data_IF_344284230731
#
_entry.id   IF_344284230731
#
_cell.length_a   1.000
_cell.length_b   1.000
_cell.length_c   1.000
_cell.angle_alpha   90.00
_cell.angle_beta   90.00
_cell.angle_gamma   90.00
#
_symmetry.space_group_name_H-M   'P 1'
#
loop_
_entity.id
_entity.type
_entity.pdbx_description
1 polymer ?
#
# COMPACT_ATOMS: atom_id res chain seq x y z
N UNK A 1 15.21 12.63 18.84
CA UNK A 1 14.67 13.61 17.25
C UNK A 1 13.97 14.80 18.10
N UNK A 2 13.94 16.30 17.03
CA UNK A 2 13.57 17.05 17.78
C UNK A 2 11.88 16.50 16.65
N UNK A 3 10.82 17.19 17.87
CA UNK A 3 9.37 17.31 17.31
C UNK A 3 9.40 18.10 16.45
N UNK A 4 8.76 17.97 14.92
CA UNK A 4 8.65 18.89 13.86
C UNK A 4 7.68 20.28 14.67
N UNK A 5 7.98 21.02 14.02
CA UNK A 5 7.22 22.26 14.48
C UNK A 5 6.32 23.08 13.55
N UNK A 6 6.72 23.12 12.47
CA UNK A 6 6.56 23.49 11.17
C UNK A 6 5.26 22.75 10.61
N UNK A 7 4.05 23.73 10.41
CA UNK A 7 2.88 23.38 9.61
C UNK A 7 2.83 22.63 8.48
N UNK A 8 2.32 21.03 8.58
CA UNK A 8 1.98 20.43 7.49
C UNK A 8 3.06 19.28 7.81
N UNK A 9 4.52 19.19 8.49
CA UNK A 9 5.67 18.45 8.56
C UNK A 9 5.50 17.04 9.16
N UNK A 10 5.13 16.41 8.87
CA UNK A 10 5.45 14.53 9.07
C UNK A 10 5.52 14.64 10.51
N UNK A 11 4.42 13.61 11.20
CA UNK A 11 5.39 13.07 12.69
C UNK A 11 4.53 11.62 12.54
N UNK A 12 5.73 10.83 13.16
CA UNK A 12 7.50 11.27 13.46
C UNK A 12 7.49 11.83 12.15
N UNK A 13 8.61 12.68 12.58
CA UNK A 13 9.98 12.91 11.48
C UNK A 13 10.60 12.56 10.49
N UNK A 14 10.36 12.64 9.17
CA UNK A 14 11.35 12.30 8.66
C UNK A 14 10.52 10.19 8.04
N UNK A 15 9.67 9.64 8.35
CA UNK A 15 8.72 8.87 8.39
C UNK A 15 8.03 9.19 7.12
N UNK A 16 8.57 7.58 5.90
CA UNK A 16 8.10 8.25 4.83
C UNK A 16 6.24 7.93 4.57
N UNK A 17 5.94 6.97 5.58
CA UNK A 17 4.55 6.94 5.53
C UNK A 17 3.74 7.28 6.85
N UNK A 18 4.55 8.20 7.64
CA UNK A 18 3.52 9.32 8.06
C UNK A 18 2.07 9.41 7.96
N UNK A 19 1.29 9.46 8.32
CA UNK A 19 0.02 9.41 9.33
C UNK A 19 -0.55 10.79 9.43
N UNK A 20 -0.01 11.27 10.54
CA UNK A 20 -0.42 12.51 11.52
C UNK A 20 0.90 13.42 10.82
N UNK A 21 0.38 14.75 10.44
CA UNK A 21 1.63 16.33 10.54
C UNK A 21 1.00 17.21 11.87
N UNK A 22 2.03 17.94 11.85
CA UNK A 22 2.18 19.27 13.13
C UNK A 22 1.30 20.28 12.68
N UNK A 23 0.33 20.34 13.71
CA UNK A 23 -0.73 21.79 13.14
C UNK A 23 -0.14 22.61 14.87
N UNK A 24 0.43 23.91 14.87
CA UNK A 24 1.45 24.03 16.17
C UNK A 24 0.67 25.06 16.12
N UNK A 25 -0.66 25.59 15.92
CA UNK A 25 -1.83 26.79 16.21
C UNK A 25 -2.67 26.29 16.39
N UNK A 26 -4.05 26.71 16.86
CA UNK A 26 -5.32 26.50 16.75
C UNK A 26 -5.75 26.98 15.63
N UNK A 27 -5.56 28.24 15.17
CA UNK A 27 -5.48 29.03 14.01
C UNK A 27 -5.33 27.71 12.90
N UNK A 28 -3.76 27.32 12.50
CA UNK A 28 -3.84 26.35 11.53
C UNK A 28 -4.83 24.93 11.23
N UNK A 29 -5.64 24.51 12.83
CA UNK A 29 -6.67 23.74 12.91
C UNK A 29 -7.59 23.99 11.75
N UNK A 30 -7.81 25.53 12.37
CA UNK A 30 -9.15 25.97 11.79
C UNK A 30 -9.04 25.89 9.98
N UNK A 31 -7.68 26.00 9.67
CA UNK A 31 -7.40 26.65 7.97
C UNK A 31 -7.43 25.06 7.93
N UNK A 32 -6.71 24.42 8.32
CA UNK A 32 -7.20 23.00 8.47
C UNK A 32 -8.55 22.51 7.71
N UNK A 33 -9.49 22.43 8.41
CA UNK A 33 -10.75 22.38 8.17
C UNK A 33 -11.93 23.14 7.40
N UNK A 34 -11.13 24.46 7.07
CA UNK A 34 -11.40 24.97 6.02
C UNK A 34 -10.86 24.76 4.80
N UNK A 35 -10.28 24.14 4.63
CA UNK A 35 -9.54 23.76 3.62
C UNK A 35 -8.57 24.91 3.12
N UNK A 36 -8.43 25.94 4.09
CA UNK A 36 -7.35 27.24 3.28
C UNK A 36 -5.75 26.85 2.91
N UNK A 37 -5.51 27.32 1.46
CA UNK A 37 -4.51 27.08 1.07
C UNK A 37 -2.98 27.54 1.93
N UNK A 38 -3.03 28.52 2.68
CA UNK A 38 -1.82 28.42 3.91
C UNK A 38 -1.63 27.75 4.45
N UNK A 39 -2.24 26.35 5.13
CA UNK A 39 -2.02 24.97 5.18
C UNK A 39 -2.18 23.82 4.86
N UNK A 40 -3.20 24.03 3.64
CA UNK A 40 -2.94 22.45 3.17
C UNK A 40 -1.92 22.64 1.74
N UNK A 41 -1.30 23.93 1.21
CA UNK A 41 -0.24 23.51 0.33
C UNK A 41 1.00 22.87 1.15
N UNK A 42 0.79 23.38 2.51
CA UNK A 42 1.98 22.23 2.90
C UNK A 42 2.09 21.22 3.58
N UNK A 43 0.97 20.63 3.56
CA UNK A 43 1.01 19.37 4.10
C UNK A 43 1.67 18.10 2.96
N UNK A 44 2.66 17.63 3.58
CA UNK A 44 3.39 16.51 3.09
C UNK A 44 2.59 15.13 3.17
N UNK A 45 1.95 15.12 4.09
CA UNK A 45 1.07 13.48 4.35
C UNK A 45 -0.05 14.17 5.03
N UNK A 46 -0.76 13.54 5.58
CA UNK A 46 -2.09 13.66 6.09
C UNK A 46 -2.58 11.94 6.62
N UNK A 47 -3.91 12.10 7.71
CA UNK A 47 -4.56 10.81 7.82
C UNK A 47 -4.57 10.13 6.34
N UNK A 48 -5.03 8.93 6.22
CA UNK A 48 -5.51 8.28 4.88
C UNK A 48 -6.66 8.49 4.77
N UNK A 49 -7.75 8.84 5.30
CA UNK A 49 -8.87 8.75 4.88
C UNK A 49 -9.12 10.20 4.06
N UNK A 50 -8.69 10.88 4.73
CA UNK A 50 -8.79 12.24 3.98
C UNK A 50 -7.84 12.72 3.06
N UNK A 51 -6.43 12.53 3.23
CA UNK A 51 -5.41 12.56 2.31
C UNK A 51 -4.74 10.98 1.65
N UNK A 52 -4.76 11.43 0.45
CA UNK A 52 -4.25 10.22 -0.10
C UNK A 52 -2.78 10.15 -0.66
N UNK A 53 -1.92 9.22 0.17
CA UNK A 53 -0.40 9.78 0.03
C UNK A 53 0.34 9.76 -1.37
N UNK A 54 1.23 10.83 -1.30
CA UNK A 54 2.25 10.63 -2.64
C UNK A 54 1.77 9.51 -3.65
N UNK A 55 2.65 8.61 -2.71
CA UNK A 55 3.17 7.04 -3.72
C UNK A 55 2.05 6.61 -4.08
N UNK A 56 0.50 6.61 -3.21
CA UNK A 56 -0.50 5.93 -3.99
C UNK A 56 -0.86 7.18 -5.43
N UNK A 57 -0.66 8.45 -5.30
CA UNK A 57 -0.96 9.19 -5.91
C UNK A 57 -0.06 8.88 -7.49
N UNK A 58 1.31 8.49 -7.37
CA UNK A 58 2.15 8.35 -7.98
C UNK A 58 1.90 7.05 -8.75
N UNK A 59 1.70 5.97 -8.40
CA UNK A 59 1.32 5.03 -8.31
C UNK A 59 0.04 4.89 -9.59
N UNK A 60 -1.23 5.64 -9.21
CA UNK A 60 -2.21 6.01 -9.86
C UNK A 60 -2.05 6.34 -10.81
N UNK A 61 -1.01 7.41 -11.25
CA UNK A 61 -1.50 8.46 -12.18
C UNK A 61 -0.61 7.46 -13.24
N UNK A 62 0.56 6.61 -12.83
CA UNK A 62 1.44 6.07 -13.78
C UNK A 62 0.23 4.69 -14.28
N UNK A 63 -0.81 4.19 -13.82
CA UNK A 63 -1.46 3.31 -14.29
C UNK A 63 -2.65 4.04 -14.63
N UNK A 64 -2.84 4.77 -14.73
CA UNK A 64 -3.45 6.07 -15.64
C UNK A 64 -3.58 6.20 -16.72
N UNK A 65 -1.85 6.76 -16.86
CA UNK A 65 -1.71 6.84 -18.20
C UNK A 65 -1.25 5.53 -18.69
N UNK A 66 -1.12 4.40 -18.34
CA UNK A 66 -1.23 3.08 -18.84
C UNK A 66 -2.88 2.82 -19.57
N UNK A 67 -3.68 2.92 -19.09
CA UNK A 67 -5.27 2.13 -19.30
C UNK A 67 -6.35 3.18 -19.07
N UNK A 68 -5.96 4.46 -19.11
CA UNK A 68 -7.03 5.48 -18.67
C UNK A 68 -7.12 6.14 -20.20
N UNK A 69 -8.17 7.00 -20.62
CA UNK A 69 -8.18 7.97 -21.98
C UNK A 69 -8.17 9.31 -21.23
N UNK A 70 -8.21 10.65 -22.37
CA UNK A 70 -8.07 11.44 -22.39
C UNK A 70 -8.93 11.81 -20.98
N UNK A 71 -8.62 12.84 -19.92
CA UNK A 71 -9.23 13.44 -18.84
C UNK A 71 -9.79 12.30 -17.89
N UNK A 72 -9.39 11.02 -17.77
CA UNK A 72 -9.64 10.21 -16.96
C UNK A 72 -8.84 10.04 -15.43
N UNK A 73 -9.63 10.46 -14.75
CA UNK A 73 -8.94 10.19 -13.54
C UNK A 73 -9.35 8.29 -13.19
N UNK A 74 -8.18 8.22 -11.61
CA UNK A 74 -8.20 6.77 -11.45
C UNK A 74 -8.09 6.69 -9.74
N UNK A 75 -8.48 5.45 -9.24
CA UNK A 75 -8.25 5.14 -7.77
C UNK A 75 -7.93 4.08 -7.59
N UNK A 76 -7.32 3.56 -6.71
CA UNK A 76 -6.86 2.17 -6.49
C UNK A 76 -7.16 1.44 -5.25
N UNK A 77 -7.66 -0.31 -5.38
CA UNK A 77 -8.39 -0.79 -4.68
C UNK A 77 -7.12 -2.60 -4.51
N UNK A 78 -7.35 -2.87 -3.86
CA UNK A 78 -6.23 -3.87 -3.19
C UNK A 78 -7.12 -5.10 -3.45
N UNK A 79 -8.04 -5.19 -4.38
CA UNK A 79 -9.20 -6.24 -4.65
C UNK A 79 -9.92 -5.90 -5.54
N UNK A 80 -10.72 -6.92 -6.87
CA UNK A 80 -11.75 -6.48 -7.76
C UNK A 80 -13.05 -6.83 -7.08
N UNK A 81 -13.41 -7.07 -5.70
CA UNK A 81 -14.28 -6.60 -5.09
C UNK A 81 -14.35 -5.19 -4.41
N UNK A 82 -13.53 -4.81 -3.79
CA UNK A 82 -13.46 -3.73 -3.43
C UNK A 82 -13.94 -2.90 -4.54
N UNK A 83 -12.80 -2.76 -5.72
CA UNK A 83 -12.81 -1.93 -7.05
C UNK A 83 -14.35 -2.03 -7.56
N UNK A 84 -15.46 -2.85 -7.40
CA UNK A 84 -16.55 -3.41 -7.96
C UNK A 84 -17.64 -2.58 -7.22
N UNK A 85 -17.60 -2.62 -5.54
CA UNK A 85 -18.15 -1.92 -4.74
C UNK A 85 -18.23 -0.55 -4.88
N UNK A 86 -17.25 0.16 -5.49
CA UNK A 86 -16.45 1.29 -5.66
C UNK A 86 -16.78 1.96 -6.93
N UNK A 87 -16.93 0.84 -8.09
CA UNK A 87 -17.47 1.42 -9.54
C UNK A 87 -19.34 1.58 -9.15
N UNK A 88 -19.98 0.18 -8.00
CA UNK A 88 -21.32 0.83 -8.41
C UNK A 88 -22.00 1.71 -6.99
N UNK A 89 -20.78 2.21 -6.32
CA UNK A 89 -21.25 3.62 -5.79
C UNK A 89 -20.94 4.54 -6.26
N UNK A 90 -20.43 4.47 -7.41
CA UNK A 90 -19.93 5.59 -8.41
C UNK A 90 -21.49 5.56 -9.39
N UNK A 91 -21.63 4.71 -9.89
CA UNK A 91 -22.83 4.62 -11.02
C UNK A 91 -24.08 5.02 -10.08
N UNK A 92 -24.16 4.89 -8.74
CA UNK A 92 -25.67 5.38 -8.18
C UNK A 92 -25.37 6.46 -7.62
N UNK A 93 -24.15 7.31 -7.66
CA UNK A 93 -24.33 8.77 -7.20
C UNK A 93 -23.78 9.53 -7.90
N UNK A 94 -22.78 9.28 -9.22
CA UNK A 94 -22.56 10.05 -10.40
C UNK A 94 -23.63 10.26 -11.56
N UNK A 95 -24.59 11.34 -11.45
CA UNK A 95 -25.37 12.05 -12.14
C UNK A 95 -25.05 12.58 -13.13
N UNK A 96 -25.50 12.69 -14.23
CA UNK A 96 -24.89 12.72 -16.08
C UNK A 96 -23.50 12.30 -16.10
N UNK A 97 -23.48 11.19 -16.29
CA UNK A 97 -21.49 10.62 -16.76
C UNK A 97 -21.75 11.17 -17.90
N UNK A 98 -20.49 11.85 -18.10
CA UNK A 98 -20.18 12.32 -19.05
C UNK A 98 -18.99 10.92 -19.78
N UNK A 99 -18.72 9.84 -19.28
CA UNK A 99 -17.80 9.01 -19.53
C UNK A 99 -18.31 7.76 -18.32
N UNK A 100 -17.31 6.77 -18.82
CA UNK A 100 -18.02 5.05 -18.45
C UNK A 100 -17.04 4.94 -17.16
N UNK A 101 -17.73 4.15 -16.10
CA UNK A 101 -16.63 4.10 -15.06
C UNK A 101 -15.83 2.35 -15.20
N UNK A 102 -14.29 2.29 -15.49
CA UNK A 102 -14.44 1.21 -15.68
C UNK A 102 -13.29 0.34 -15.04
N UNK A 103 -12.72 -0.77 -14.82
CA UNK A 103 -11.77 -1.42 -14.18
C UNK A 103 -11.10 -1.55 -14.77
N UNK A 104 -9.74 -1.83 -14.46
CA UNK A 104 -8.98 -2.32 -15.19
C UNK A 104 -8.25 -2.75 -13.76
N UNK A 105 -7.39 -4.47 -14.03
CA UNK A 105 -6.69 -5.11 -13.20
C UNK A 105 -5.06 -4.92 -13.80
N UNK A 106 -4.20 -5.36 -12.83
CA UNK A 106 -3.03 -5.02 -13.28
C UNK A 106 -2.39 -6.14 -12.07
N UNK A 107 -1.37 -6.75 -12.31
CA UNK A 107 -0.57 -7.68 -11.89
C UNK A 107 0.86 -7.58 -12.22
N UNK A 108 1.24 -6.77 -10.58
CA UNK A 108 2.62 -6.44 -10.58
C UNK A 108 3.40 -7.17 -9.92
N UNK A 109 4.47 -7.83 -10.77
CA UNK A 109 5.24 -8.84 -10.79
C UNK A 109 6.54 -8.42 -11.12
N UNK A 110 8.02 -8.82 -10.59
CA UNK A 110 9.27 -8.42 -10.90
C UNK A 110 9.75 -10.27 -11.71
N UNK A 111 10.60 -9.19 -12.64
CA UNK A 111 10.92 -10.16 -13.62
C UNK A 111 12.31 -11.29 -12.70
N UNK A 112 12.83 -10.88 -11.96
CA UNK A 112 13.51 -11.59 -10.98
C UNK A 112 12.35 -12.56 -10.61
N UNK A 113 11.47 -12.55 -9.76
CA UNK A 113 10.83 -13.34 -8.65
C UNK A 113 9.02 -13.38 -9.77
N UNK A 114 8.40 -13.86 -11.24
CA UNK A 114 7.53 -13.32 -11.53
C UNK A 114 6.12 -14.36 -10.93
N UNK A 115 6.52 -15.25 -10.19
CA UNK A 115 5.46 -16.04 -8.64
C UNK A 115 5.24 -14.72 -8.10
N UNK A 116 5.77 -14.06 -7.44
CA UNK A 116 5.51 -12.70 -6.54
C UNK A 116 4.56 -11.67 -6.97
N UNK A 117 3.27 -12.02 -7.78
CA UNK A 117 2.42 -10.66 -7.82
C UNK A 117 1.47 -10.13 -7.43
N UNK A 118 1.80 -8.92 -6.89
CA UNK A 118 0.89 -8.11 -6.36
C UNK A 118 -0.78 -7.79 -7.36
N UNK A 119 -1.67 -8.19 -7.30
CA UNK A 119 -2.87 -7.93 -7.85
C UNK A 119 -3.10 -6.18 -7.40
N UNK A 120 -3.25 -5.08 -8.59
CA UNK A 120 -3.71 -4.24 -8.44
C UNK A 120 -5.03 -3.86 -9.09
N UNK A 121 -6.02 -3.07 -8.46
CA UNK A 121 -6.92 -2.93 -9.84
C UNK A 121 -7.47 -1.11 -9.13
N UNK A 122 -7.75 -0.77 -10.71
CA UNK A 122 -7.73 0.65 -10.74
C UNK A 122 -9.38 0.65 -11.29
N UNK A 123 -9.91 1.78 -10.85
CA UNK A 123 -11.17 2.08 -11.31
C UNK A 123 -10.70 3.85 -12.33
N UNK A 124 -11.16 3.95 -13.24
CA UNK A 124 -11.11 4.72 -14.34
C UNK A 124 -12.23 5.55 -14.26
N UNK A 125 -12.54 6.53 -14.45
CA UNK A 125 -13.32 7.66 -14.80
C UNK A 125 -13.06 9.41 -14.88
N UNK A 126 -14.36 9.82 -15.49
CA UNK A 126 -14.17 10.90 -15.59
C UNK A 126 -13.36 11.94 -14.41
N UNK A 127 -12.44 12.73 -14.68
CA UNK A 127 -12.26 13.51 -13.85
C UNK A 127 -13.02 14.44 -12.78
N UNK A 128 -13.96 14.57 -13.05
CA UNK A 128 -15.28 15.47 -12.37
C UNK A 128 -15.98 14.33 -11.63
N UNK A 129 -15.91 13.36 -11.67
CA UNK A 129 -16.67 12.04 -11.22
C UNK A 129 -15.48 11.80 -9.45
N UNK A 130 -14.32 12.40 -9.86
CA UNK A 130 -13.29 12.20 -8.16
C UNK A 130 -14.03 13.06 -6.92
N UNK A 131 -14.49 13.54 -6.89
CA UNK A 131 -15.07 13.79 -5.39
C UNK A 131 -16.16 12.76 -4.56
N UNK A 132 -17.22 11.78 -5.55
CA UNK A 132 -17.68 11.16 -5.48
C UNK A 132 -17.13 9.34 -5.12
N UNK A 133 -16.05 9.49 -6.36
CA UNK A 133 -14.82 8.34 -5.96
C UNK A 133 -13.87 8.12 -4.67
N UNK A 134 -14.15 9.63 -4.60
CA UNK A 134 -13.35 9.57 -3.01
C UNK A 134 -14.05 9.78 -1.40
N UNK A 135 -15.29 10.08 -1.89
CA UNK A 135 -16.08 9.82 -0.93
C UNK A 135 -16.17 8.02 -0.38
N UNK A 136 -16.23 7.59 -1.17
CA UNK A 136 -15.81 5.74 -0.97
C UNK A 136 -15.03 5.87 -0.49
N UNK A 137 -13.49 6.01 -0.87
CA UNK A 137 -12.26 5.91 -0.51
C UNK A 137 -12.37 6.40 1.13
N UNK A 138 -13.24 7.32 1.80
CA UNK A 138 -13.13 8.14 3.00
C UNK A 138 -13.53 6.97 3.92
N UNK A 139 -15.27 6.75 3.34
CA UNK A 139 -15.93 5.89 4.14
C UNK A 139 -15.99 4.59 3.82
N UNK A 140 -15.46 3.89 3.08
CA UNK A 140 -15.02 2.40 2.65
C UNK A 140 -14.01 1.81 4.02
N UNK A 141 -12.58 2.26 3.63
CA UNK A 141 -11.79 2.06 4.41
C UNK A 141 -10.75 1.06 3.79
N UNK A 142 -11.33 0.08 2.76
CA UNK A 142 -10.73 -0.56 2.04
C UNK A 142 -9.81 -0.37 0.81
N UNK A 143 -8.49 0.72 1.21
CA UNK A 143 -8.10 1.23 0.21
C UNK A 143 -6.46 0.53 0.44
N UNK A 144 -5.70 0.91 -1.03
CA UNK A 144 -4.41 0.69 -0.33
C UNK A 144 -3.87 1.23 0.05
N UNK A 145 -2.76 0.80 0.79
CA UNK A 145 -1.54 0.94 1.43
C UNK A 145 -0.24 2.01 0.62
N UNK A 146 0.33 3.30 1.55
CA UNK A 146 1.02 3.90 1.10
C UNK A 146 2.34 2.82 1.15
N UNK A 147 2.71 1.75 1.43
CA UNK A 147 3.70 0.71 1.09
C UNK A 147 3.46 -0.38 0.41
N UNK A 148 1.69 -0.41 0.47
CA UNK A 148 1.68 -1.34 -1.25
C UNK A 148 1.73 -0.70 -2.28
N UNK A 149 1.80 0.53 -2.49
CA UNK A 149 1.76 1.57 -3.23
C UNK A 149 3.70 1.72 -3.48
N UNK A 150 4.43 1.86 -2.42
CA UNK A 150 5.51 2.06 -2.45
C UNK A 150 6.59 0.84 -2.93
N UNK A 151 6.21 -0.76 -2.42
CA UNK A 151 6.14 -2.00 -3.18
C UNK A 151 6.43 -2.35 -4.50
N UNK A 152 4.91 -1.91 -4.82
CA UNK A 152 4.64 -1.92 -6.13
C UNK A 152 5.66 -1.08 -7.05
N UNK A 153 5.49 0.58 -6.84
CA UNK A 153 6.30 1.47 -7.64
C UNK A 153 7.56 0.73 -7.89
N UNK A 154 8.53 0.58 -6.30
CA UNK A 154 9.62 -0.54 -6.28
C UNK A 154 10.02 -1.53 -7.63
N UNK A 155 8.88 -2.30 -7.58
CA UNK A 155 9.09 -3.18 -8.40
C UNK A 155 9.08 -2.65 -10.21
N UNK A 156 7.83 -1.84 -10.68
CA UNK A 156 8.06 -0.99 -11.70
C UNK A 156 8.97 -0.25 -11.97
N UNK A 157 9.75 0.41 -11.31
CA UNK A 157 11.16 0.84 -11.42
C UNK A 157 12.41 0.38 -12.16
N UNK A 158 12.23 -1.25 -11.36
CA UNK A 158 13.21 -2.41 -11.03
C UNK A 158 13.10 -2.92 -12.86
N UNK A 159 11.64 -3.05 -13.41
CA UNK A 159 11.72 -3.52 -14.97
C UNK A 159 11.74 -2.43 -15.43
N UNK A 160 11.22 -1.52 -15.10
CA UNK A 160 11.61 -0.08 -16.62
C UNK A 160 13.40 -0.28 -16.96
N UNK A 161 14.25 -0.09 -15.43
CA UNK A 161 15.54 -0.07 -15.72
C UNK A 161 16.01 -1.31 -16.63
N UNK A 162 15.61 -2.56 -16.27
CA UNK A 162 15.99 -3.21 -16.76
C UNK A 162 15.49 -3.46 -18.75
N UNK A 163 14.55 -2.75 -18.78
CA UNK A 163 14.00 -2.81 -20.25
C UNK A 163 14.87 -1.99 -20.66
N UNK A 164 15.38 -0.77 -19.99
CA UNK A 164 16.36 0.49 -20.75
C UNK A 164 17.40 -0.25 -21.07
N UNK A 165 18.18 -1.15 -20.09
CA UNK A 165 19.35 -2.01 -20.60
C UNK A 165 19.48 -2.53 -21.23
N UNK A 166 18.56 -3.38 -21.60
CA UNK A 166 18.31 -4.63 -22.97
C UNK A 166 18.28 -4.17 -23.94
N UNK A 167 17.57 -2.81 -24.32
CA UNK A 167 17.44 -1.52 -25.44
C UNK A 167 19.23 -1.21 -25.87
N UNK A 168 19.38 -0.99 -24.82
CA UNK A 168 20.90 -0.04 -25.51
C UNK A 168 22.13 -1.38 -25.25
N UNK A 169 21.54 -2.26 -25.49
CA UNK A 169 22.94 -3.77 -25.53
C UNK A 169 22.39 -4.51 -27.43
N UNK A 170 21.09 -4.10 -27.77
CA UNK A 170 20.85 -4.52 -29.43
C UNK A 170 21.00 -4.19 -30.47
N UNK A 171 21.86 -2.35 -30.48
CA UNK A 171 22.18 -1.56 -31.05
C UNK A 171 23.69 -1.67 -31.64
N UNK A 172 24.37 -2.57 -31.04
CA UNK A 172 25.82 -2.89 -31.13
C UNK A 172 26.04 -3.57 -32.06
N UNK A 173 25.42 -4.44 -32.93
CA UNK A 173 25.61 -5.79 -33.54
C UNK A 173 25.71 -5.12 -35.29
N UNK A 174 26.48 -4.12 -35.73
CA UNK A 174 26.69 -3.80 -36.99
C UNK A 174 27.60 -2.76 -37.21
N UNK A 175 29.38 -3.25 -36.45
CA UNK A 175 30.52 -2.71 -37.07
C UNK A 175 31.16 -3.61 -37.06
N UNK A 176 31.95 -3.42 -39.00
CA UNK A 176 32.77 -4.67 -39.23
C UNK A 176 34.23 -4.19 -38.31
N UNK A 177 34.88 -5.01 -38.32
CA UNK A 177 36.27 -5.26 -37.25
C UNK A 177 36.66 -4.55 -38.98
N UNK A 178 37.75 -3.62 -38.25
CA UNK A 178 38.78 -3.39 -39.76
C UNK A 178 39.98 -3.33 -38.44
N UNK A 179 40.88 -4.39 -38.90
CA UNK A 179 42.28 -4.81 -38.55
C UNK A 179 43.22 -3.63 -39.23
N UNK A 180 44.12 -3.27 -38.69
CA UNK A 180 45.32 -2.52 -38.99
C UNK A 180 46.45 -1.97 -37.57
N UNK A 181 47.67 -2.68 -37.70
CA UNK A 181 48.88 -2.23 -37.39
C UNK A 181 49.46 -0.95 -36.08
N UNK A 182 49.91 -2.15 -35.37
CA UNK A 182 51.26 -1.65 -35.17
C UNK A 182 51.60 -0.42 -33.98
N UNK A 183 52.96 -0.66 -33.51
CA UNK A 183 53.45 0.25 -32.58
C UNK A 183 53.30 0.92 -30.99
N UNK A 184 53.53 0.72 -29.95
CA UNK A 184 54.93 0.75 -29.31
C UNK A 184 54.50 1.96 -28.30
N UNK A 185 54.67 2.27 -27.21
CA UNK A 185 56.02 1.84 -26.06
C UNK A 185 55.61 1.88 -24.49
N UNK A 186 56.70 1.50 -23.94
CA UNK A 186 56.58 1.43 -22.43
C UNK A 186 56.25 2.93 -21.63
N UNK A 187 56.30 3.18 -20.64
CA UNK A 187 56.68 3.73 -19.54
C UNK A 187 56.01 3.25 -18.36
N UNK A 188 57.36 3.38 -17.30
CA UNK A 188 57.22 2.79 -15.85
C UNK A 188 56.31 3.87 -14.50
N UNK A 189 55.61 3.08 -13.71
CA UNK A 189 55.51 3.94 -12.42
C UNK A 189 55.35 4.85 -12.11
N UNK A 190 54.26 5.30 -11.24
CA UNK A 190 54.35 5.29 -10.10
C UNK A 190 52.78 5.36 -9.51
N UNK A 191 52.62 4.84 -8.36
CA UNK A 191 51.27 4.63 -7.25
C UNK A 191 51.10 6.30 -7.02
N UNK A 192 50.40 6.01 -7.38
CA UNK A 192 49.85 8.00 -6.22
C UNK A 192 47.94 7.21 -6.05
N UNK A 193 48.45 7.00 -5.06
CA UNK A 193 47.07 7.11 -3.77
C UNK A 193 46.42 7.73 -4.11
N UNK A 194 45.03 7.98 -4.62
CA UNK A 194 44.03 8.99 -5.07
C UNK A 194 43.18 8.68 -3.76
N UNK A 195 42.87 9.54 -2.57
CA UNK A 195 42.02 9.50 -1.72
C UNK A 195 40.34 9.17 -2.57
N UNK A 196 39.54 8.32 -1.79
CA UNK A 196 38.31 8.70 -2.28
C UNK A 196 37.66 9.26 -1.97
N UNK A 197 37.28 10.20 -2.52
CA UNK A 197 36.49 11.37 -2.37
C UNK A 197 34.96 10.87 -1.77
N UNK A 198 34.56 11.64 -0.40
CA UNK A 198 33.63 10.89 0.25
C UNK A 198 31.68 11.90 -0.45
N UNK A 199 31.79 11.30 -1.76
CA UNK A 199 30.53 12.11 -2.28
C UNK A 199 29.73 10.72 -2.80
N UNK A 200 28.91 9.89 -1.90
CA UNK A 200 27.89 8.90 -2.45
C UNK A 200 27.74 7.76 -1.38
N UNK A 201 27.27 8.11 -0.36
CA UNK A 201 26.86 7.46 0.91
C UNK A 201 25.70 7.55 1.50
N UNK A 202 24.93 8.38 1.48
CA UNK A 202 23.61 8.73 2.80
C UNK A 202 22.20 8.26 1.81
N UNK A 203 22.55 7.74 0.43
CA UNK A 203 21.23 6.20 0.21
C UNK A 203 21.06 5.52 0.59
N UNK A 204 22.26 4.78 0.47
CA UNK A 204 22.77 3.38 1.14
C UNK A 204 22.38 3.17 2.44
N UNK A 205 22.96 4.06 3.38
CA UNK A 205 23.06 3.87 5.36
C UNK A 205 21.27 4.52 5.11
N UNK A 206 20.58 5.15 4.58
CA UNK A 206 19.06 5.50 5.46
C UNK A 206 18.18 4.35 5.21
N UNK A 207 18.49 3.32 3.86
CA UNK A 207 17.53 2.43 3.31
C UNK A 207 18.01 1.27 4.32
N UNK A 208 19.04 1.15 5.01
CA UNK A 208 19.53 -0.17 5.56
C UNK A 208 18.76 0.27 7.22
N UNK A 209 19.12 1.74 7.34
CA UNK A 209 18.55 2.20 8.81
C UNK A 209 16.80 2.08 8.74
N UNK A 210 16.29 2.08 7.77
CA UNK A 210 14.78 2.20 7.47
C UNK A 210 14.73 0.30 7.55
N UNK A 211 15.17 0.00 7.28
CA UNK A 211 14.77 -1.53 6.84
C UNK A 211 14.99 -2.40 8.34
N UNK A 212 16.62 -2.25 9.28
CA UNK A 212 16.84 -2.42 10.95
C UNK A 212 15.68 -1.80 11.79
N UNK A 213 15.10 -0.66 11.68
CA UNK A 213 13.38 -0.32 12.15
C UNK A 213 12.78 -1.27 11.67
N UNK A 214 11.98 -1.42 10.46
CA UNK A 214 11.16 -2.37 10.59
C UNK A 214 11.49 -3.65 10.57
N UNK A 215 12.67 -4.23 10.68
CA UNK A 215 12.70 -5.89 11.17
C UNK A 215 12.95 -5.60 12.83
N UNK A 216 13.58 -4.73 13.10
CA UNK A 216 13.71 -4.42 14.65
C UNK A 216 12.85 -4.53 15.56
N UNK A 217 11.67 -3.54 15.11
CA UNK A 217 10.09 -2.95 15.40
C UNK A 217 9.40 -2.85 14.40
N UNK A 218 9.43 -3.11 13.34
CA UNK A 218 8.16 -3.52 12.52
C UNK A 218 7.82 -4.81 12.64
N UNK A 219 6.91 -5.12 12.48
CA UNK A 219 6.65 -6.81 12.63
C UNK A 219 6.68 -7.16 11.56
N UNK A 220 7.34 -7.35 11.01
CA UNK A 220 7.86 -8.01 9.53
C UNK A 220 8.38 -9.69 9.72
N UNK A 221 6.64 -9.96 9.84
CA UNK A 221 6.43 -11.36 10.13
C UNK A 221 6.29 -12.27 8.32
N UNK A 222 7.52 -12.88 7.70
CA UNK A 222 7.26 -13.36 6.36
C UNK A 222 5.89 -13.94 6.15
N UNK A 223 5.37 -13.52 4.43
CA UNK A 223 4.26 -13.64 4.51
C UNK A 223 3.53 -14.93 4.11
N UNK A 224 4.83 -16.12 4.23
CA UNK A 224 3.95 -17.28 4.90
C UNK A 224 3.07 -17.87 5.43
N UNK A 225 3.71 -16.87 6.71
CA UNK A 225 3.00 -16.88 8.39
C UNK A 225 1.77 -16.11 8.34
N UNK A 226 1.09 -15.25 7.33
CA UNK A 226 0.08 -14.36 7.73
C UNK A 226 -1.07 -15.23 7.79
N UNK A 227 -1.25 -16.08 7.50
CA UNK A 227 -2.52 -16.76 7.47
C UNK A 227 -2.82 -17.59 9.19
N UNK A 228 -1.24 -18.33 9.72
CA UNK A 228 -1.08 -18.45 10.91
C UNK A 228 -1.26 -17.54 11.89
N UNK A 229 -0.89 -16.15 11.40
CA UNK A 229 -1.07 -15.19 12.15
C UNK A 229 -2.54 -14.49 12.63
N UNK A 230 -3.42 -14.58 11.25
CA UNK A 230 -4.92 -14.33 11.18
C UNK A 230 -5.41 -15.33 11.95
N UNK A 231 -4.87 -16.48 12.20
CA UNK A 231 -5.73 -17.64 12.93
C UNK A 231 -5.04 -17.25 14.61
N UNK A 232 -4.25 -16.76 14.86
CA UNK A 232 -3.87 -16.38 15.79
C UNK A 232 -4.56 -15.28 16.41
N UNK A 233 -4.77 -14.22 15.94
CA UNK A 233 -5.17 -13.48 16.32
C UNK A 233 -6.96 -13.37 16.30
N UNK A 234 -7.50 -14.17 15.68
CA UNK A 234 -8.89 -14.61 15.97
C UNK A 234 -9.16 -15.23 17.25
N UNK A 235 -8.48 -16.34 17.24
CA UNK A 235 -8.15 -17.12 18.67
C UNK A 235 -7.75 -16.33 20.10
N UNK A 236 -7.15 -15.30 19.85
CA UNK A 236 -6.96 -14.02 21.01
C UNK A 236 -8.24 -13.01 21.28
N UNK A 237 -8.86 -13.23 19.92
CA UNK A 237 -10.27 -11.93 20.07
C UNK A 237 -10.86 -12.96 21.10
N UNK A 238 -11.15 -14.00 20.31
CA UNK A 238 -12.60 -14.85 20.43
C UNK A 238 -12.73 -15.75 22.18
N UNK A 239 -11.17 -15.57 22.55
CA UNK A 239 -10.98 -15.54 24.17
C UNK A 239 -10.30 -17.15 24.26
N UNK A 240 -9.76 -18.07 22.72
CA UNK A 240 -10.25 -19.14 23.16
C UNK A 240 -8.56 -19.97 22.12
N UNK A 241 -7.36 -18.92 22.64
CA UNK A 241 -6.19 -19.28 22.70
C UNK A 241 -5.53 -20.39 23.35
N UNK A 242 -5.29 -21.64 23.16
CA UNK A 242 -5.23 -22.72 23.73
C UNK A 242 -3.61 -22.40 23.70
N UNK A 243 -2.90 -23.47 24.54
CA UNK A 243 -1.79 -23.25 25.17
C UNK A 243 -0.46 -23.37 24.12
N UNK A 244 -0.76 -24.03 23.25
CA UNK A 244 0.39 -24.38 21.80
C UNK A 244 0.02 -24.33 20.56
N UNK A 245 0.23 -23.35 19.80
CA UNK A 245 0.37 -22.99 18.51
C UNK A 245 1.88 -23.52 17.51
N UNK A 246 1.47 -24.44 17.07
CA UNK A 246 2.40 -25.10 16.16
C UNK A 246 2.60 -24.18 14.83
N UNK A 247 3.80 -24.08 14.55
CA UNK A 247 3.65 -22.65 13.53
C UNK A 247 3.93 -23.71 12.61
N UNK A 248 4.58 -24.68 12.62
CA UNK A 248 4.95 -25.73 11.48
C UNK A 248 3.89 -26.09 10.44
N UNK A 249 3.15 -26.47 10.88
CA UNK A 249 1.66 -26.89 9.71
C UNK A 249 0.87 -25.55 9.21
N UNK A 250 0.71 -25.61 8.39
CA UNK A 250 -0.81 -25.06 7.92
C UNK A 250 -1.76 -25.51 9.05
N UNK A 251 -2.34 -24.35 10.04
CA UNK A 251 -3.24 -24.33 10.75
C UNK A 251 -4.92 -24.80 10.36
N UNK A 252 -4.72 -25.64 10.29
CA UNK A 252 -6.56 -26.29 9.63
C UNK A 252 -7.17 -26.75 11.20
N UNK A 253 -7.92 -25.37 11.50
CA UNK A 253 -8.87 -25.54 12.68
C UNK A 253 -9.95 -26.84 12.11
N UNK A 254 -9.86 -27.98 13.06
CA UNK A 254 -10.59 -29.07 12.82
C UNK A 254 -12.50 -28.70 13.03
N UNK A 255 -13.08 -29.88 12.59
CA UNK A 255 -14.07 -29.42 13.02
C UNK A 255 -14.96 -29.32 14.78
N UNK A 256 -13.63 -30.43 15.54
CA UNK A 256 -14.16 -31.04 16.67
C UNK A 256 -13.03 -29.71 17.32
N UNK A 257 -11.92 -29.26 16.51
CA UNK A 257 -11.42 -27.85 17.37
C UNK A 257 -12.18 -26.75 17.93
N UNK A 258 -13.52 -26.50 16.56
CA UNK A 258 -14.42 -25.40 16.63
C UNK A 258 -15.37 -26.09 17.53
N UNK A 259 -15.93 -27.44 17.55
CA UNK A 259 -16.73 -27.47 18.52
C UNK A 259 -16.58 -27.32 20.15
N UNK A 260 -14.93 -27.69 20.34
CA UNK A 260 -14.18 -27.61 21.62
C UNK A 260 -13.96 -25.90 21.97
N UNK A 261 -13.88 -25.40 21.17
CA UNK A 261 -13.83 -23.59 21.51
C UNK A 261 -15.05 -22.96 21.69
N UNK A 262 -16.40 -23.45 20.70
CA UNK A 262 -17.71 -23.17 21.32
C UNK A 262 -17.88 -23.73 22.67
N UNK A 263 -17.73 -24.88 23.14
CA UNK A 263 -18.08 -25.71 24.62
C UNK A 263 -16.91 -24.84 25.38
N UNK A 264 -15.90 -24.93 25.23
CA UNK A 264 -15.33 -23.54 26.48
C UNK A 264 -15.83 -22.45 26.62
N UNK A 265 -15.75 -22.40 28.24
CA UNK A 265 -15.65 -20.73 28.75
C UNK A 265 -13.68 -19.98 28.32
N UNK A 266 -13.79 -19.17 27.13
CA UNK A 266 -12.72 -18.50 27.49
C UNK A 266 -11.98 -17.39 27.86
N UNK A 267 -11.25 -17.08 28.05
CA UNK A 267 -10.84 -15.95 28.78
C UNK A 267 -11.21 -14.82 29.56
N UNK A 268 -12.21 -14.68 28.07
CA UNK A 268 -12.84 -13.26 27.99
C UNK A 268 -14.15 -13.52 28.97
N UNK A 269 -14.43 -14.78 30.00
CA UNK A 269 -15.72 -15.16 30.46
C UNK A 269 -16.63 -15.39 29.52
N UNK A 270 -16.73 -15.33 28.58
CA UNK A 270 -17.75 -15.88 27.38
C UNK A 270 -18.04 -16.83 26.53
N UNK A 271 -18.93 -17.86 26.44
CA UNK A 271 -18.71 -18.93 25.62
C UNK A 271 -19.56 -19.09 24.46
N UNK A 272 -19.40 -19.96 23.76
CA UNK A 272 -19.90 -19.97 22.42
C UNK A 272 -19.07 -19.64 21.44
N UNK A 273 -18.13 -19.01 21.32
CA UNK A 273 -17.33 -18.52 20.78
C UNK A 273 -15.95 -19.33 20.20
N UNK A 274 -15.73 -19.02 18.82
CA UNK A 274 -14.65 -19.40 17.69
C UNK A 274 -13.72 -18.30 17.28
N UNK A 275 -12.92 -19.17 16.68
CA UNK A 275 -12.26 -18.31 15.89
C UNK A 275 -13.39 -17.68 14.74
N UNK A 276 -14.21 -18.71 14.23
CA UNK A 276 -14.42 -18.72 12.82
C UNK A 276 -15.58 -16.93 13.23
N UNK A 277 -15.82 -16.62 14.42
CA UNK A 277 -17.11 -15.78 14.74
C UNK A 277 -16.29 -14.32 14.49
N UNK A 278 -14.58 -14.55 14.62
CA UNK A 278 -13.86 -13.37 14.48
C UNK A 278 -13.91 -13.03 12.78
N UNK A 279 -13.99 -11.69 12.66
CA UNK A 279 -13.64 -10.94 11.27
C UNK A 279 -12.39 -9.80 10.99
N UNK A 280 -11.64 -9.89 10.92
CA UNK A 280 -10.48 -9.35 10.38
C UNK A 280 -10.55 -8.33 9.13
N UNK A 281 -10.35 -7.27 9.47
CA UNK A 281 -10.59 -6.11 8.73
C UNK A 281 -9.30 -4.87 8.37
N UNK A 282 -8.57 -4.46 7.58
CA UNK A 282 -7.49 -3.81 7.09
C UNK A 282 -7.46 -2.47 8.22
N UNK A 283 -8.57 -2.01 8.46
CA UNK A 283 -8.67 -0.85 9.82
C UNK A 283 -10.36 -0.64 10.14
N UNK A 284 -9.95 -0.05 11.10
CA UNK A 284 -11.84 -0.04 11.66
C UNK A 284 -12.72 1.01 11.01
N UNK A 285 -12.35 1.79 9.97
CA UNK A 285 -13.67 2.10 8.72
C UNK A 285 -14.07 1.16 8.10
N UNK A 286 -13.02 0.02 7.84
CA UNK A 286 -13.76 -1.26 6.79
C UNK A 286 -14.42 -1.90 7.93
N UNK A 287 -14.05 -2.62 9.07
CA UNK A 287 -15.12 -2.97 10.04
C UNK A 287 -16.17 -2.43 10.01
N UNK A 288 -16.18 -1.05 10.18
CA UNK A 288 -17.82 -0.72 10.47
C UNK A 288 -18.59 -0.32 8.84
N UNK A 289 -17.84 -0.40 8.10
CA UNK A 289 -18.58 -0.46 6.67
C UNK A 289 -18.68 -1.83 6.29
N UNK A 290 -18.18 -2.95 6.65
CA UNK A 290 -18.74 -4.21 5.99
C UNK A 290 -19.90 -4.50 7.47
N UNK A 291 -20.04 -4.01 8.40
CA UNK A 291 -20.42 -4.20 9.41
C UNK A 291 -21.88 -3.59 8.69
N UNK A 292 -21.58 -2.40 8.62
CA UNK A 292 -23.40 -2.01 7.90
C UNK A 292 -23.33 -2.11 6.91
N UNK A 293 -22.68 -3.01 6.29
CA UNK A 293 -23.11 -3.81 4.59
C UNK A 293 -23.82 -5.30 5.14
N UNK A 294 -23.31 -5.43 6.20
CA UNK A 294 -24.01 -6.77 6.74
C UNK A 294 -25.21 -6.26 7.35
N UNK A 295 -25.36 -5.53 8.03
CA UNK A 295 -26.73 -5.14 8.59
C UNK A 295 -27.86 -4.71 7.48
N UNK A 296 -27.60 -4.16 6.39
CA UNK A 296 -28.02 -3.75 5.26
C UNK A 296 -29.05 -5.35 4.44
N UNK A 297 -27.65 -6.06 4.86
CA UNK A 297 -28.29 -7.14 3.91
C UNK A 297 -29.32 -8.18 4.89
N UNK A 298 -28.72 -8.08 5.95
CA UNK A 298 -30.05 -9.41 6.91
C UNK A 298 -30.68 -8.54 8.06
N UNK A 299 -30.59 -7.04 7.99
CA UNK A 299 -31.87 -6.47 9.01
C UNK A 299 -33.05 -6.25 8.00
N UNK A 300 -33.88 -6.37 8.76
CA UNK A 300 -35.52 -5.90 8.10
C UNK A 300 -35.54 -4.48 7.40
N UNK A 301 -35.84 -4.88 6.31
CA UNK A 301 -35.52 -3.65 5.18
C UNK A 301 -37.06 -2.52 5.73
N UNK A 302 -37.81 -2.81 6.22
CA UNK A 302 -39.25 -2.19 7.05
C UNK A 302 -38.71 -1.52 8.03
N UNK A 303 -37.79 -2.11 8.45
CA UNK A 303 -37.42 -1.33 9.60
C UNK A 303 -36.20 0.63 9.54
N UNK A 304 -35.90 0.33 7.93
CA UNK A 304 -34.65 1.63 7.28
C UNK A 304 -36.15 2.84 7.19
N UNK A 305 -36.17 3.57 8.34
CA UNK A 305 -36.60 5.38 8.38
C UNK A 305 -35.93 5.86 7.50
#
# INVERSE_FOLDING_TARGET
MEVPTQVGSPIPAHTPHAVSVTLPTWQDNVFYEEANPIVTSKMQCGYPRFFIHPLIQKLCARLVSKFGKENDAGMLFPSHKVAEQCRSFMKRYYQNPTGTVRIAEFDIASHQKPSDRVPIHIILFPQEAFPIAKQFWQHAGDNITSRMAEYCLRILEENDAQANKKESTDDALYRPKLTMGSRSRSHYSSNKLTKPTEEQKPKEEGVEQVTYLEERYGRNLPVVFANNAKVALKRRIAGVLMGHVDFDHENHTSVHDLDEQRQSKGDRGIQGLSEEDVYLYPCGMSSIFHAHQIAMLVGDASLKS
#
